data_IF_583116753271
#
_entry.id   IF_583116753271
#
_cell.length_a   1.000
_cell.length_b   1.000
_cell.length_c   1.000
_cell.angle_alpha   90.00
_cell.angle_beta   90.00
_cell.angle_gamma   90.00
#
_symmetry.space_group_name_H-M   'P 1'
#
loop_
_entity.id
_entity.type
_entity.pdbx_description
1 polymer ?
#
# COMPACT_ATOMS: atom_id res chain seq x y z
N UNK A 1 1.82 -13.04 11.98
CA UNK A 1 3.25 -13.99 11.48
C UNK A 1 3.80 -13.57 9.91
N UNK A 2 3.11 -12.48 9.21
CA UNK A 2 3.97 -12.25 7.93
C UNK A 2 5.07 -11.47 8.04
N UNK A 3 5.30 -10.96 9.04
CA UNK A 3 6.73 -9.58 8.96
C UNK A 3 7.84 -10.58 8.90
N UNK A 4 7.84 -11.95 9.46
CA UNK A 4 8.98 -12.68 9.75
C UNK A 4 9.65 -13.47 8.34
N UNK A 5 8.97 -13.48 7.13
CA UNK A 5 8.99 -13.99 5.83
C UNK A 5 9.70 -12.94 4.90
N UNK A 6 10.12 -11.99 5.04
CA UNK A 6 11.03 -11.20 4.31
C UNK A 6 10.25 -10.42 3.05
N UNK A 7 9.05 -11.33 2.72
CA UNK A 7 8.12 -11.95 1.43
C UNK A 7 7.52 -10.66 1.28
N UNK A 8 6.87 -10.06 2.26
CA UNK A 8 6.09 -8.26 2.36
C UNK A 8 6.90 -7.19 2.04
N UNK A 9 7.99 -7.41 2.56
CA UNK A 9 9.24 -6.19 2.00
C UNK A 9 9.59 -6.13 0.61
N UNK A 10 9.91 -7.64 0.50
CA UNK A 10 10.29 -7.34 -1.37
C UNK A 10 9.28 -7.34 -1.77
N UNK A 11 8.07 -7.30 -1.57
CA UNK A 11 6.84 -6.75 -1.99
C UNK A 11 6.43 -5.31 -2.39
N UNK A 12 7.34 -4.67 -0.88
CA UNK A 12 6.39 -3.22 -1.18
C UNK A 12 7.25 -2.62 -2.16
N UNK A 13 8.84 -3.28 -2.10
CA UNK A 13 9.83 -2.70 -3.04
C UNK A 13 9.12 -2.49 -4.24
N UNK A 14 8.88 -3.88 -4.93
CA UNK A 14 8.42 -4.23 -6.27
C UNK A 14 6.90 -2.55 -6.10
N UNK A 15 6.45 -2.72 -5.50
CA UNK A 15 4.93 -1.39 -5.32
C UNK A 15 5.58 -0.19 -5.41
N UNK A 16 6.70 0.14 -5.10
CA UNK A 16 7.36 1.17 -4.92
C UNK A 16 7.77 1.69 -6.77
N UNK A 17 8.16 0.64 -7.26
CA UNK A 17 8.68 0.71 -8.85
C UNK A 17 7.58 0.79 -9.68
N UNK A 18 5.92 0.65 -9.73
CA UNK A 18 5.20 0.62 -10.60
C UNK A 18 5.16 1.49 -10.51
N UNK A 19 5.11 2.22 -12.21
CA UNK A 19 4.72 3.02 -12.71
C UNK A 19 2.70 3.58 -12.74
N UNK A 20 1.91 2.88 -12.42
CA UNK A 20 0.58 3.17 -11.99
C UNK A 20 0.78 2.30 -10.91
N UNK A 21 0.03 2.48 -9.31
CA UNK A 21 -0.26 1.82 -8.07
C UNK A 21 -1.73 2.28 -8.25
N UNK A 22 -2.92 0.47 -8.51
CA UNK A 22 -3.96 1.36 -7.85
C UNK A 22 -4.43 0.47 -6.48
N UNK A 23 -4.76 0.76 -5.75
CA UNK A 23 -5.06 0.71 -4.20
C UNK A 23 -6.46 0.39 -4.12
N UNK A 24 -7.05 -0.86 -4.10
CA UNK A 24 -8.70 -1.16 -3.86
C UNK A 24 -9.58 -1.01 -2.46
N UNK A 25 -10.52 -1.32 -2.98
CA UNK A 25 -10.79 -1.45 -1.18
C UNK A 25 -9.88 -0.73 -0.12
N UNK A 26 -9.64 0.34 -0.65
CA UNK A 26 -8.83 1.12 1.43
C UNK A 26 -9.61 1.15 2.19
N UNK A 27 -9.03 0.73 3.18
CA UNK A 27 -9.94 0.71 4.56
C UNK A 27 -10.82 0.03 4.87
N UNK A 28 -11.52 -0.75 4.14
CA UNK A 28 -12.57 -1.65 4.20
C UNK A 28 -11.93 -3.49 5.01
N UNK A 29 -10.84 -3.56 4.74
CA UNK A 29 -10.39 -5.00 5.44
C UNK A 29 -9.56 -4.24 6.86
N UNK A 30 -9.65 -5.46 7.55
CA UNK A 30 -8.66 -5.77 8.81
C UNK A 30 -7.23 -5.74 8.35
N UNK A 31 -6.57 -4.64 8.06
CA UNK A 31 -4.73 -4.41 7.71
C UNK A 31 -4.44 -4.24 8.76
N UNK A 32 -3.45 -4.67 9.47
CA UNK A 32 -2.34 -4.36 10.80
C UNK A 32 -2.22 -3.31 10.47
N UNK A 33 -2.18 -2.64 11.89
CA UNK A 33 -1.68 -1.33 12.08
C UNK A 33 0.25 -1.15 11.01
N UNK A 34 1.31 -2.43 11.11
CA UNK A 34 2.19 -1.93 11.13
C UNK A 34 2.02 -2.26 9.40
N UNK A 35 1.48 -3.02 8.59
CA UNK A 35 0.95 -2.76 7.07
C UNK A 35 0.35 -1.91 6.69
N UNK A 36 -0.42 -1.04 7.30
CA UNK A 36 -0.94 0.32 7.32
C UNK A 36 -0.04 1.12 7.04
N UNK A 37 0.79 1.23 7.76
CA UNK A 37 1.97 2.38 8.14
C UNK A 37 3.06 2.05 6.84
N UNK A 38 3.62 1.24 6.72
CA UNK A 38 4.73 0.48 5.15
C UNK A 38 4.27 1.08 3.94
N UNK A 39 2.41 1.08 3.85
CA UNK A 39 1.95 1.57 2.69
C UNK A 39 1.74 2.77 2.74
N UNK A 40 1.61 3.63 3.47
CA UNK A 40 1.52 5.10 3.58
C UNK A 40 2.56 5.41 3.72
N UNK A 41 3.82 4.93 4.06
CA UNK A 41 5.52 5.20 3.52
C UNK A 41 5.58 5.02 2.38
N UNK A 42 5.01 4.18 1.43
CA UNK A 42 5.22 3.59 -0.12
C UNK A 42 4.68 5.13 -0.88
N UNK A 43 3.56 5.26 -0.60
CA UNK A 43 2.39 5.93 -1.14
C UNK A 43 2.97 7.50 -0.98
N UNK A 44 3.84 7.86 0.36
CA UNK A 44 4.37 8.92 0.51
C UNK A 44 5.60 9.41 -0.53
N UNK A 45 6.36 7.99 -0.41
CA UNK A 45 7.20 8.10 -1.41
C UNK A 45 7.16 8.41 -2.87
N UNK A 46 5.97 7.97 -3.44
CA UNK A 46 5.33 7.64 -4.36
C UNK A 46 5.07 8.93 -5.02
N UNK A 47 4.24 9.90 -3.88
CA UNK A 47 3.17 11.29 -3.81
C UNK A 47 4.00 11.82 -5.15
N UNK A 48 5.20 12.00 -5.56
CA UNK A 48 5.52 13.31 -6.00
C UNK A 48 6.42 12.39 -7.60
N UNK A 49 6.44 11.44 -7.51
CA UNK A 49 7.25 10.82 -8.42
C UNK A 49 6.26 10.14 -9.49
N UNK A 50 5.56 9.09 -9.15
CA UNK A 50 4.64 8.25 -9.56
C UNK A 50 3.27 8.65 -9.36
N UNK A 51 2.03 7.60 -10.15
CA UNK A 51 0.63 7.61 -9.88
C UNK A 51 0.23 6.90 -9.44
N UNK A 52 -0.64 6.99 -8.43
CA UNK A 52 -1.46 6.31 -7.28
C UNK A 52 -2.67 6.20 -7.23
N UNK A 53 -3.59 5.81 -7.91
CA UNK A 53 -5.27 5.57 -7.77
C UNK A 53 -5.53 4.87 -6.39
N UNK A 54 -6.55 5.19 -5.32
CA UNK A 54 -6.79 4.96 -4.46
C UNK A 54 -8.33 4.52 -4.32
N UNK A 55 -8.90 3.84 -3.83
CA UNK A 55 -10.09 3.69 -4.05
C UNK A 55 -11.03 3.22 -2.94
N UNK A 56 -11.96 4.18 -1.81
CA UNK A 56 -12.59 3.36 -0.64
C UNK A 56 -14.37 3.10 -0.96
N UNK A 57 -15.01 2.44 -0.35
CA UNK A 57 -15.95 2.26 -0.15
C UNK A 57 -16.49 3.58 1.00
N UNK A 58 -17.57 4.42 0.13
CA UNK A 58 -17.96 5.21 1.49
C UNK A 58 -18.92 4.41 2.28
N UNK A 59 -19.64 4.70 3.33
CA UNK A 59 -21.32 4.40 3.73
C UNK A 59 -21.90 5.01 3.12
N UNK A 60 -22.91 4.33 2.10
CA UNK A 60 -24.15 5.25 1.85
C UNK A 60 -25.23 5.23 2.52
#
# INVERSE_FOLDING_TARGET
MARSSGVFGKWLIQLAKTDVLVLDDWGMGAIDNATRSDLLEIIDDRAANKATIITSQLPI
#
